data_IF_568158653214
#
_entry.id   IF_568158653214
#
_cell.length_a   1.000
_cell.length_b   1.000
_cell.length_c   1.000
_cell.angle_alpha   90.00
_cell.angle_beta   90.00
_cell.angle_gamma   90.00
#
_symmetry.space_group_name_H-M   'P 1'
#
loop_
_entity.id
_entity.type
_entity.pdbx_description
1 polymer ?
#
# COMPACT_ATOMS: atom_id res chain seq x y z
N UNK A 1 -7.32 1.12 -5.54
CA UNK A 1 -6.50 2.15 -4.53
C UNK A 1 -6.73 1.21 -3.20
N UNK A 2 -5.84 0.34 -2.79
CA UNK A 2 -5.91 -0.59 -1.40
C UNK A 2 -5.13 0.30 -0.78
N UNK A 3 -3.54 0.84 -0.90
CA UNK A 3 -2.87 1.22 -0.06
C UNK A 3 -3.71 2.52 1.17
N UNK A 4 -4.12 3.34 -0.25
CA UNK A 4 -4.71 4.56 0.59
C UNK A 4 -5.87 4.52 1.60
N UNK A 5 -6.87 3.04 1.54
CA UNK A 5 -7.74 2.54 1.96
C UNK A 5 -7.66 1.92 3.44
N UNK A 6 -6.32 1.09 3.51
CA UNK A 6 -5.58 0.88 4.89
C UNK A 6 -5.09 2.08 5.39
N UNK A 7 -4.16 2.66 5.14
CA UNK A 7 -4.02 4.36 5.64
C UNK A 7 -5.11 5.09 6.28
N UNK A 8 -6.54 4.81 5.54
CA UNK A 8 -7.57 5.74 6.33
C UNK A 8 -8.26 4.99 7.09
N UNK A 9 -8.02 3.22 7.45
CA UNK A 9 -8.70 2.67 8.81
C UNK A 9 -7.50 2.31 9.69
N UNK A 10 -6.16 2.62 9.02
CA UNK A 10 -5.54 2.75 10.47
C UNK A 10 -5.62 3.81 11.21
N UNK A 11 -5.96 5.18 10.42
CA UNK A 11 -6.33 6.50 11.20
C UNK A 11 -7.11 7.09 11.88
N UNK A 12 -8.47 6.23 11.33
CA UNK A 12 -9.73 6.06 12.02
C UNK A 12 -9.61 5.03 12.88
N UNK A 13 -9.01 4.20 13.27
CA UNK A 13 -8.96 3.23 14.51
C UNK A 13 -7.31 4.14 15.40
N UNK A 14 -7.05 5.10 15.59
CA UNK A 14 -6.54 5.94 15.92
C UNK A 14 -5.32 4.70 16.27
N UNK A 15 -4.25 4.31 14.96
CA UNK A 15 -2.82 3.57 15.47
C UNK A 15 -2.12 4.83 15.53
N UNK A 16 -0.81 4.07 16.62
CA UNK A 16 -0.17 5.23 17.61
C UNK A 16 0.96 5.85 16.61
N UNK A 17 1.40 5.05 15.20
CA UNK A 17 2.55 5.23 14.41
C UNK A 17 2.00 6.39 13.01
N UNK A 18 2.94 6.90 12.93
CA UNK A 18 2.50 7.76 11.84
C UNK A 18 2.28 7.29 10.45
N UNK A 19 0.59 7.48 10.22
CA UNK A 19 0.61 6.82 8.90
C UNK A 19 0.09 8.16 7.87
N UNK A 20 1.08 8.11 6.55
CA UNK A 20 0.45 8.86 5.52
C UNK A 20 0.15 7.96 3.73
N UNK A 21 -0.22 8.63 3.45
CA UNK A 21 -0.77 8.54 2.51
C UNK A 21 -2.36 7.49 2.91
N UNK A 22 -3.93 8.15 3.24
CA UNK A 22 -5.07 7.68 2.64
C UNK A 22 -5.86 8.27 1.70
N UNK A 23 -7.09 7.78 2.24
CA UNK A 23 -8.54 8.42 0.70
C UNK A 23 -8.16 9.97 0.27
N UNK A 24 -8.29 10.76 1.97
CA UNK A 24 -8.38 11.71 1.95
C UNK A 24 -7.11 12.97 1.65
N UNK A 25 -5.89 12.46 1.99
CA UNK A 25 -4.55 12.40 1.27
C UNK A 25 -3.46 11.51 0.90
N UNK A 26 -3.91 11.14 -0.47
CA UNK A 26 -3.37 9.99 -1.15
C UNK A 26 -1.64 10.63 -1.38
N UNK A 27 -0.84 9.81 -1.07
CA UNK A 27 0.25 9.42 -2.48
C UNK A 27 -0.02 8.15 -3.40
N UNK A 28 0.53 9.64 -4.46
CA UNK A 28 0.50 8.98 -5.41
C UNK A 28 1.56 9.39 -6.63
N UNK A 29 1.89 8.67 -7.64
CA UNK A 29 2.97 8.80 -8.53
C UNK A 29 3.22 10.46 -8.86
N UNK A 30 2.29 11.53 -8.74
CA UNK A 30 2.82 13.16 -9.15
C UNK A 30 2.98 13.60 -8.07
N UNK A 31 3.10 12.97 -6.58
CA UNK A 31 3.52 14.18 -5.35
C UNK A 31 4.35 12.82 -4.56
N UNK A 32 4.57 11.76 -4.77
CA UNK A 32 5.61 10.49 -4.03
C UNK A 32 6.76 11.33 -3.88
N UNK A 33 7.44 11.89 -4.57
CA UNK A 33 8.69 12.38 -4.53
C UNK A 33 9.05 13.35 -3.30
N UNK A 34 8.07 14.28 -3.01
CA UNK A 34 7.46 15.38 -2.64
C UNK A 34 7.26 14.95 -1.26
N UNK A 35 6.42 14.04 -1.00
CA UNK A 35 5.69 13.88 0.42
C UNK A 35 7.28 12.42 0.44
N UNK A 36 7.64 12.04 0.03
CA UNK A 36 8.92 11.10 0.74
C UNK A 36 9.81 11.87 1.18
N UNK A 37 10.39 12.63 0.72
CA UNK A 37 11.26 14.15 0.85
C UNK A 37 10.70 15.01 2.24
N UNK A 38 9.80 15.28 2.24
CA UNK A 38 9.01 15.42 3.59
C UNK A 38 8.70 14.57 4.89
N UNK A 39 8.62 13.17 4.66
CA UNK A 39 8.12 12.11 5.51
C UNK A 39 10.04 11.52 6.11
N UNK A 40 10.54 11.78 5.51
CA UNK A 40 12.04 11.80 5.36
C UNK A 40 12.87 12.93 6.65
N UNK A 41 12.47 13.70 6.28
CA UNK A 41 12.56 14.98 6.89
C UNK A 41 12.30 15.12 8.12
N UNK A 42 10.79 14.79 8.19
CA UNK A 42 10.21 14.57 9.55
C UNK A 42 10.81 13.54 10.71
N UNK A 43 11.43 12.45 9.79
CA UNK A 43 11.42 11.43 10.62
C UNK A 43 12.78 10.52 10.24
N UNK A 44 14.02 11.15 9.96
CA UNK A 44 15.04 10.65 9.46
C UNK A 44 15.87 9.19 10.12
N UNK A 45 14.93 8.66 11.05
CA UNK A 45 15.63 7.79 10.97
C UNK A 45 14.75 6.62 11.12
N UNK A 46 13.44 6.82 10.52
CA UNK A 46 12.62 5.61 10.93
C UNK A 46 12.52 5.00 9.97
N UNK A 47 11.89 3.18 10.14
CA UNK A 47 12.00 2.61 8.98
C UNK A 47 10.64 2.84 8.93
N UNK A 48 10.19 2.57 7.39
CA UNK A 48 9.31 3.01 6.99
C UNK A 48 8.47 1.56 6.21
N UNK A 49 7.48 1.43 6.25
CA UNK A 49 6.70 0.22 5.54
C UNK A 49 5.60 0.67 4.18
N UNK A 50 6.20 0.20 3.41
CA UNK A 50 4.82 0.69 1.52
C UNK A 50 3.74 0.14 2.07
N UNK A 51 2.53 0.03 1.72
CA UNK A 51 1.01 -0.44 1.40
C UNK A 51 1.25 -0.39 -0.10
N UNK A 52 1.43 -1.47 -1.18
CA UNK A 52 0.36 -1.08 -2.01
C UNK A 52 -0.35 -2.50 -2.81
N UNK A 53 -1.04 -2.08 -4.04
CA UNK A 53 -1.68 -3.19 -4.72
C UNK A 53 -1.23 -3.35 -5.78
N UNK A 54 -0.87 -4.86 -6.80
CA UNK A 54 -0.44 -5.12 -8.51
C UNK A 54 -1.78 -5.82 -8.58
N UNK A 55 -1.54 -6.33 -9.87
CA UNK A 55 -2.26 -7.20 -10.61
C UNK A 55 -1.13 -8.57 -10.71
N UNK A 56 -1.48 -9.43 -10.46
CA UNK A 56 -1.22 -10.61 -10.35
C UNK A 56 -1.60 -12.07 -11.02
N UNK A 57 -0.91 -13.06 -10.80
CA UNK A 57 -2.34 -14.63 -11.76
C UNK A 57 -3.74 -14.48 -11.09
N UNK A 58 -4.47 -14.88 -11.86
CA UNK A 58 -6.11 -14.85 -11.79
C UNK A 58 -5.88 -15.99 -9.95
N UNK A 59 -5.53 -16.52 -10.10
CA UNK A 59 -5.61 -18.02 -9.10
C UNK A 59 -4.90 -16.91 -7.23
N UNK A 60 -4.15 -15.65 -7.79
CA UNK A 60 -3.75 -15.07 -6.67
C UNK A 60 -4.15 -13.87 -5.94
N UNK A 61 -5.64 -13.89 -7.07
CA UNK A 61 -6.53 -12.49 -6.20
C UNK A 61 -6.66 -12.78 -4.90
N UNK A 62 -6.47 -11.83 -4.21
CA UNK A 62 -6.96 -11.83 -2.67
C UNK A 62 -5.78 -11.94 -1.77
N UNK A 63 -4.34 -12.75 -2.41
CA UNK A 63 -3.17 -12.90 -1.78
C UNK A 63 -3.10 -11.73 -1.17
N UNK A 64 -2.51 -11.67 0.16
CA UNK A 64 -1.57 -10.29 0.65
C UNK A 64 0.10 -11.50 1.06
N UNK A 65 1.32 -10.34 0.27
CA UNK A 65 2.12 -10.82 0.53
C UNK A 65 2.92 -9.57 1.44
N UNK A 66 3.98 -10.09 2.34
CA UNK A 66 4.48 -9.15 3.37
C UNK A 66 6.12 -9.55 2.63
N UNK A 67 6.98 -8.48 2.39
CA UNK A 67 8.43 -8.79 1.78
C UNK A 67 9.04 -7.76 2.56
N UNK A 68 10.50 -8.41 2.56
CA UNK A 68 11.70 -7.34 3.42
C UNK A 68 12.55 -6.65 2.70
N UNK A 69 11.74 -6.18 1.38
CA UNK A 69 11.99 -5.39 0.96
C UNK A 69 10.79 -3.96 0.04
N UNK A 70 11.47 -3.04 -0.44
CA UNK A 70 10.60 -1.73 -0.83
C UNK A 70 9.58 -2.61 -2.10
N UNK A 71 8.47 -1.21 -2.14
CA UNK A 71 7.92 -1.13 -2.70
C UNK A 71 8.39 -0.40 -4.24
N UNK A 72 8.71 -0.73 -5.56
CA UNK A 72 8.95 -0.12 -6.98
C UNK A 72 7.73 0.49 -7.09
N UNK A 73 7.65 1.74 -7.04
CA UNK A 73 6.32 2.21 -8.05
C UNK A 73 6.31 2.81 -9.63
N UNK A 74 5.57 2.32 -10.44
CA UNK A 74 5.40 3.04 -11.60
C UNK A 74 6.53 1.98 -12.63
N UNK A 75 7.38 1.10 -11.97
CA UNK A 75 7.81 0.08 -12.43
C UNK A 75 7.02 -0.39 -14.10
N UNK A 76 5.80 -0.66 -13.93
CA UNK A 76 4.93 -1.24 -14.95
C UNK A 76 4.44 -0.52 -15.99
N UNK A 77 4.54 1.02 -15.90
CA UNK A 77 4.20 2.19 -16.97
C UNK A 77 5.48 2.70 -16.55
N UNK A 78 6.90 2.25 -16.67
CA UNK A 78 7.92 2.68 -17.32
C UNK A 78 8.21 4.21 -16.46
N UNK A 79 8.14 4.49 -15.28
CA UNK A 79 7.87 5.72 -14.78
C UNK A 79 9.44 5.26 -13.39
N UNK A 80 10.67 6.15 -13.05
CA UNK A 80 11.53 5.95 -12.38
C UNK A 80 11.10 6.45 -10.99
N UNK A 81 9.94 6.33 -10.34
CA UNK A 81 10.17 6.60 -9.35
C UNK A 81 10.47 6.22 -7.73
N UNK A 82 10.56 6.67 -6.51
CA UNK A 82 11.56 6.50 -5.48
C UNK A 82 10.78 5.15 -4.45
N UNK A 83 11.93 4.13 -4.25
CA UNK A 83 11.34 3.47 -3.83
C UNK A 83 10.88 3.73 -1.98
N UNK A 84 9.59 2.98 -2.00
CA UNK A 84 9.14 3.21 -0.87
C UNK A 84 9.05 1.84 0.10
N UNK A 85 9.47 2.19 1.70
CA UNK A 85 9.47 1.83 2.61
C UNK A 85 10.86 0.73 2.70
N UNK A 86 11.44 0.50 3.76
CA UNK A 86 12.05 -0.95 3.77
C UNK A 86 11.55 -2.05 3.32
N UNK A 87 10.21 -2.22 4.45
CA UNK A 87 9.99 -3.70 3.96
C UNK A 87 8.38 -3.07 3.20
N UNK A 88 7.26 -4.20 2.67
CA UNK A 88 5.89 -3.85 1.62
C UNK A 88 4.84 -4.78 1.95
N UNK A 89 3.95 -4.19 2.04
CA UNK A 89 2.48 -5.23 2.47
C UNK A 89 1.77 -4.67 0.49
N UNK A 90 1.76 -5.43 -0.09
CA UNK A 90 1.21 -6.16 -1.19
C UNK A 90 -0.32 -6.71 -1.63
N UNK A 91 -1.58 -6.11 -1.84
CA UNK A 91 -2.40 -6.71 -2.18
C UNK A 91 -2.83 -7.34 -3.54
N UNK A 92 -3.15 -8.55 -3.92
CA UNK A 92 -2.88 -8.75 -5.02
C UNK A 92 -4.69 -9.09 -5.27
N UNK A 93 -5.15 -7.19 -6.09
CA UNK A 93 -6.09 -7.23 -6.57
C UNK A 93 -7.39 -7.53 -7.91
N UNK A 94 -6.55 -7.76 -8.69
CA UNK A 94 -6.99 -8.41 -9.89
C UNK A 94 -6.23 -8.76 -11.06
N UNK A 95 -6.41 -9.86 -12.07
CA UNK A 95 -5.23 -10.44 -12.99
C UNK A 95 -5.21 -9.71 -13.80
N UNK A 96 -3.80 -10.34 -14.32
CA UNK A 96 -3.19 -9.65 -15.50
C UNK A 96 -3.16 -10.01 -16.83
N UNK A 97 -3.70 -11.62 -17.14
CA UNK A 97 -4.00 -12.69 -17.99
C UNK A 97 -4.79 -11.78 -18.78
N UNK A 98 -5.97 -10.80 -19.08
CA UNK A 98 -6.99 -10.28 -19.92
C UNK A 98 -6.32 -8.42 -19.74
N UNK A 99 -5.15 -8.35 -19.82
CA UNK A 99 -4.77 -6.62 -20.21
C UNK A 99 -4.87 -6.49 -21.44
N UNK A 100 -5.65 -6.13 -21.98
CA UNK A 100 -6.52 -5.64 -23.07
C UNK A 100 -6.13 -4.29 -22.70
N UNK A 101 -5.36 -3.56 -23.56
CA UNK A 101 -4.85 -1.77 -23.58
C UNK A 101 -5.77 -0.82 -22.64
N UNK A 102 -7.02 -1.07 -23.01
CA UNK A 102 -7.81 0.25 -23.05
C UNK A 102 -9.32 -0.14 -22.40
N UNK A 103 -9.35 -1.25 -21.44
CA UNK A 103 -10.55 -1.17 -21.25
C UNK A 103 -10.82 -0.87 -19.53
N UNK A 104 -11.56 -0.06 -19.36
CA UNK A 104 -12.07 0.42 -18.22
C UNK A 104 -12.33 -0.74 -16.69
N UNK A 105 -11.12 -1.02 -16.16
CA UNK A 105 -11.33 -2.19 -15.32
C UNK A 105 -12.30 -2.39 -14.08
N UNK A 106 -12.92 -3.15 -13.89
CA UNK A 106 -13.60 -3.05 -13.12
C UNK A 106 -13.14 -3.71 -11.63
N UNK A 107 -12.15 -3.27 -10.76
CA UNK A 107 -11.97 -3.93 -9.22
C UNK A 107 -13.07 -3.71 -8.82
N UNK A 108 -13.11 -5.36 -7.89
CA UNK A 108 -13.97 -4.95 -7.04
C UNK A 108 -13.89 -4.75 -5.95
N UNK A 109 -14.45 -3.65 -5.55
CA UNK A 109 -14.03 -2.73 -3.92
C UNK A 109 -14.96 -3.57 -3.21
N UNK A 110 -15.49 -4.58 -2.92
CA UNK A 110 -15.88 -5.45 -1.89
C UNK A 110 -14.37 -5.82 -1.24
N UNK A 111 -13.10 -6.67 -2.45
CA UNK A 111 -12.34 -7.39 -2.20
C UNK A 111 -11.39 -6.18 -1.52
N UNK A 112 -10.79 -5.17 -2.23
CA UNK A 112 -10.12 -3.80 -1.38
C UNK A 112 -10.63 -3.57 -0.27
N UNK A 113 -11.57 -3.33 0.22
CA UNK A 113 -12.43 -3.13 1.04
C UNK A 113 -12.34 -3.96 2.42
N UNK A 114 -11.96 -5.48 2.16
CA UNK A 114 -12.15 -6.65 3.02
C UNK A 114 -10.51 -6.80 3.58
N UNK A 115 -9.58 -6.94 2.09
CA UNK A 115 -8.21 -6.83 2.11
C UNK A 115 -7.46 -5.54 3.03
N UNK A 116 -8.11 -4.53 3.04
CA UNK A 116 -7.27 -3.40 3.39
C UNK A 116 -7.58 -3.54 5.15
N UNK A 117 -9.26 -3.96 5.46
CA UNK A 117 -9.63 -4.10 6.93
C UNK A 117 -8.72 -5.22 7.49
N UNK A 118 -8.73 -6.36 6.48
CA UNK A 118 -7.71 -7.65 6.79
C UNK A 118 -5.84 -6.88 6.96
N UNK A 119 -5.36 -6.26 6.36
CA UNK A 119 -3.94 -5.48 6.38
C UNK A 119 -4.15 -4.63 7.74
N UNK A 120 -4.95 -3.71 7.73
CA UNK A 120 -4.74 -2.78 9.23
C UNK A 120 -5.39 -3.40 10.26
N UNK A 121 -5.75 -4.27 10.40
CA UNK A 121 -6.11 -5.16 11.62
C UNK A 121 -5.05 -6.31 11.99
N UNK A 122 -4.09 -6.41 10.95
CA UNK A 122 -2.58 -7.15 11.27
C UNK A 122 -1.79 -6.05 11.95
N UNK A 123 -1.96 -5.06 11.03
CA UNK A 123 -0.56 -4.46 11.81
C UNK A 123 -0.99 -3.29 13.20
N UNK A 124 -2.27 -3.67 13.53
CA UNK A 124 -2.43 -3.12 15.03
C UNK A 124 -2.22 -3.62 15.87
N UNK A 125 -2.33 -5.31 15.55
CA UNK A 125 -1.89 -6.37 16.27
C UNK A 125 -0.87 -6.97 16.82
N UNK A 126 -0.18 -6.82 15.39
CA UNK A 126 1.35 -6.91 15.78
C UNK A 126 2.06 -5.99 16.62
N UNK A 127 1.44 -4.84 16.51
CA UNK A 127 2.19 -3.43 17.37
C UNK A 127 1.49 -3.74 18.22
N UNK A 128 0.92 -4.38 18.61
CA UNK A 128 0.37 -4.76 20.26
C UNK A 128 0.80 -5.33 21.06
N UNK A 129 1.26 -6.57 19.67
CA UNK A 129 2.00 -7.87 20.29
C UNK A 129 3.87 -7.50 20.66
N UNK A 130 4.16 -6.67 20.13
CA UNK A 130 5.66 -6.54 20.39
C UNK A 130 5.67 -5.04 21.48
N UNK A 131 4.57 -4.42 21.81
CA UNK A 131 4.43 -3.05 22.26
C UNK A 131 3.85 -3.47 24.19
N UNK A 132 3.36 -5.23 24.29
CA UNK A 132 2.82 -5.61 25.47
C UNK A 132 4.72 -5.67 26.38
#
# INVERSE_FOLDING_TARGET
CLGPMVGTFLTEKAFPLPVYGTIESPIHALNINKRLNEINKLHPKSLTIGIDACLGEYSSIGEIHTRDYPIHPGKGVGKNLPDVGIASIIGIIDSSENAEIFTSRSIRLNLVMEMAKVISSSIIEAYQIVNK
#
